data_IF_949254847298
#
_entry.id   IF_949254847298
#
_cell.length_a   1.000
_cell.length_b   1.000
_cell.length_c   1.000
_cell.angle_alpha   90.00
_cell.angle_beta   90.00
_cell.angle_gamma   90.00
#
_symmetry.space_group_name_H-M   'P 1'
#
loop_
_entity.id
_entity.type
_entity.pdbx_description
1 polymer ?
#
# COMPACT_ATOMS: atom_id res chain seq x y z
N UNK A 1 -21.32 79.51 18.06
CA UNK A 1 -21.45 78.45 16.89
C UNK A 1 -21.27 77.12 17.56
N UNK A 2 -22.40 76.25 17.04
CA UNK A 2 -22.31 75.01 18.04
C UNK A 2 -22.27 73.53 16.92
N UNK A 3 -21.02 72.71 16.85
CA UNK A 3 -21.11 72.19 16.05
C UNK A 3 -22.24 71.12 16.07
N UNK A 4 -22.14 70.21 15.61
CA UNK A 4 -23.34 68.90 15.64
C UNK A 4 -22.31 67.57 15.64
N UNK A 5 -22.87 66.84 16.38
CA UNK A 5 -22.34 65.49 17.19
C UNK A 5 -22.94 64.37 15.62
N UNK A 6 -21.76 64.00 14.73
CA UNK A 6 -22.48 62.89 14.29
C UNK A 6 -22.24 61.48 15.23
N UNK A 7 -23.80 60.94 15.60
CA UNK A 7 -23.45 59.44 15.97
C UNK A 7 -23.17 58.66 14.57
N UNK A 8 -22.09 57.18 15.04
CA UNK A 8 -22.33 56.37 13.86
C UNK A 8 -23.10 55.46 14.26
N UNK A 9 -23.87 54.42 13.46
CA UNK A 9 -24.27 53.69 13.78
C UNK A 9 -23.43 52.07 13.82
N UNK A 10 -23.16 51.32 14.78
CA UNK A 10 -22.79 50.61 15.14
C UNK A 10 -23.53 49.09 14.36
N UNK A 11 -22.78 48.75 13.32
CA UNK A 11 -23.46 47.68 12.56
C UNK A 11 -22.49 46.28 13.10
N UNK A 12 -23.67 45.85 13.50
CA UNK A 12 -23.85 44.17 14.12
C UNK A 12 -23.42 43.16 13.34
N UNK A 13 -22.10 42.66 12.95
CA UNK A 13 -22.05 41.26 12.61
C UNK A 13 -22.33 40.48 12.86
N UNK A 14 -23.73 39.71 12.50
CA UNK A 14 -23.88 38.33 12.54
C UNK A 14 -23.10 37.55 12.40
N UNK A 15 -21.90 36.98 13.03
CA UNK A 15 -21.29 35.71 12.63
C UNK A 15 -22.31 34.19 12.24
N UNK A 16 -22.25 34.08 11.06
CA UNK A 16 -23.04 33.13 10.85
C UNK A 16 -22.27 31.98 11.48
N UNK A 17 -22.65 31.08 12.49
CA UNK A 17 -21.94 30.12 12.95
C UNK A 17 -22.77 28.68 12.11
N UNK A 18 -22.01 28.42 10.36
CA UNK A 18 -22.39 26.81 10.02
C UNK A 18 -22.16 25.98 10.40
N UNK A 19 -23.19 24.64 11.00
CA UNK A 19 -23.12 23.75 11.20
C UNK A 19 -21.75 23.26 11.05
N UNK A 20 -21.25 22.25 11.98
CA UNK A 20 -19.73 21.17 11.57
C UNK A 20 -20.62 20.04 11.04
N UNK A 21 -19.88 20.29 9.71
CA UNK A 21 -20.22 18.82 8.87
C UNK A 21 -20.57 17.51 9.57
N UNK A 22 -21.40 16.68 9.87
CA UNK A 22 -21.41 15.49 10.33
C UNK A 22 -20.62 14.62 9.68
N UNK A 23 -19.06 13.91 10.05
CA UNK A 23 -18.23 13.18 9.80
C UNK A 23 -18.79 12.05 8.80
N UNK A 24 -18.38 12.29 7.45
CA UNK A 24 -18.63 10.86 6.67
C UNK A 24 -18.95 9.74 6.64
N UNK A 25 -19.60 9.00 6.99
CA UNK A 25 -20.04 7.82 7.31
C UNK A 25 -18.55 7.08 6.16
N UNK A 26 -17.72 6.23 6.57
CA UNK A 26 -16.63 5.24 5.18
C UNK A 26 -17.92 4.89 4.52
N UNK A 27 -17.70 4.21 3.33
CA UNK A 27 -18.27 3.92 2.33
C UNK A 27 -17.98 2.21 2.73
N UNK A 28 -18.97 1.23 2.88
CA UNK A 28 -18.95 0.24 3.16
C UNK A 28 -17.57 -0.67 2.10
N UNK A 29 -16.74 -1.28 2.38
CA UNK A 29 -15.96 -2.39 1.46
C UNK A 29 -17.28 -3.18 0.34
N UNK A 30 -16.68 -2.97 -1.02
CA UNK A 30 -17.54 -3.58 -1.81
C UNK A 30 -17.14 -5.30 -2.12
N UNK A 31 -17.99 -5.90 -2.57
CA UNK A 31 -17.39 -7.40 -2.51
C UNK A 31 -16.61 -7.88 -3.35
N UNK A 32 -15.74 -7.87 -4.13
CA UNK A 32 -14.79 -8.71 -5.29
C UNK A 32 -13.40 -7.35 -4.71
N UNK A 33 -13.48 -6.67 -3.60
CA UNK A 33 -12.24 -6.12 -3.68
C UNK A 33 -10.90 -6.26 -3.07
N UNK A 34 -9.67 -5.86 -4.14
CA UNK A 34 -8.44 -6.37 -4.19
C UNK A 34 -7.56 -5.54 -4.15
N UNK A 35 -6.68 -6.26 -2.90
CA UNK A 35 -5.41 -5.01 -2.88
C UNK A 35 -4.44 -5.99 -3.41
N UNK A 36 -3.24 -5.29 -4.64
CA UNK A 36 -2.36 -6.11 -5.41
C UNK A 36 -0.81 -5.26 -4.58
N UNK A 37 0.09 -6.12 -4.14
CA UNK A 37 1.44 -5.84 -3.90
C UNK A 37 2.37 -6.22 -4.32
N UNK A 38 3.48 -5.74 -4.61
CA UNK A 38 4.56 -6.14 -4.74
C UNK A 38 5.74 -5.86 -4.29
N UNK A 39 6.71 -7.20 -3.59
CA UNK A 39 7.50 -6.61 -3.23
C UNK A 39 9.27 -6.72 -3.92
N UNK A 40 10.21 -6.81 -2.95
CA UNK A 40 11.68 -6.66 -3.34
C UNK A 40 12.36 -5.84 -4.56
N UNK A 41 11.49 -4.68 -4.95
CA UNK A 41 12.26 -3.86 -5.87
C UNK A 41 12.45 -4.32 -7.24
N UNK A 42 12.16 -5.33 -7.71
CA UNK A 42 12.34 -6.05 -8.76
C UNK A 42 12.10 -5.32 -10.37
N UNK A 43 13.09 -5.60 -10.88
CA UNK A 43 13.00 -4.73 -12.34
C UNK A 43 11.94 -5.10 -13.24
N UNK A 44 11.51 -6.06 -13.26
CA UNK A 44 9.76 -6.57 -13.96
C UNK A 44 8.57 -5.79 -13.43
N UNK A 45 8.94 -5.15 -12.41
CA UNK A 45 7.70 -4.15 -12.19
C UNK A 45 7.92 -3.21 -12.99
N UNK A 46 9.45 -2.21 -13.33
CA UNK A 46 8.56 -0.99 -14.41
C UNK A 46 8.64 -1.55 -15.56
N UNK A 47 9.05 -3.08 -16.21
CA UNK A 47 9.30 -2.98 -17.26
C UNK A 47 7.75 -4.57 -17.98
N UNK A 48 7.36 -4.89 -17.35
CA UNK A 48 6.30 -6.28 -17.93
C UNK A 48 5.07 -5.31 -16.60
N UNK A 49 5.00 -5.40 -15.40
CA UNK A 49 4.05 -5.68 -14.33
C UNK A 49 3.08 -4.57 -14.49
N UNK A 50 3.98 -3.37 -14.90
CA UNK A 50 3.15 -1.88 -14.30
C UNK A 50 2.36 -1.49 -15.98
N UNK A 51 2.71 -2.23 -17.30
CA UNK A 51 1.87 -1.88 -18.17
C UNK A 51 0.68 -2.87 -18.27
N UNK A 52 1.12 -4.15 -18.21
CA UNK A 52 -0.02 -4.62 -17.78
C UNK A 52 -0.92 -4.30 -17.26
N UNK A 53 -1.01 -3.78 -15.64
CA UNK A 53 -1.74 -3.04 -14.52
C UNK A 53 -2.90 -2.22 -15.43
N UNK A 54 -1.58 -1.31 -16.12
CA UNK A 54 -2.30 -0.27 -16.41
C UNK A 54 -3.31 -0.73 -17.81
N UNK A 55 -3.01 -1.22 -18.78
CA UNK A 55 -4.00 -2.21 -19.60
C UNK A 55 -5.00 -2.36 -18.91
N UNK A 56 -5.16 -3.31 -17.20
CA UNK A 56 -6.91 -3.18 -17.03
C UNK A 56 -7.50 -2.29 -16.40
N UNK A 57 -6.67 -1.30 -16.44
CA UNK A 57 -7.23 0.27 -15.06
C UNK A 57 -6.99 -0.46 -13.77
N UNK A 58 -6.07 -1.75 -13.30
CA UNK A 58 -5.55 -1.83 -11.71
C UNK A 58 -4.62 -1.19 -10.92
N UNK A 59 -4.99 -0.54 -10.04
CA UNK A 59 -4.00 0.02 -8.62
C UNK A 59 -2.94 -0.95 -7.95
N UNK A 60 -2.22 -0.77 -7.59
CA UNK A 60 -1.29 -1.61 -6.81
C UNK A 60 -0.08 -0.84 -6.02
N UNK A 61 0.23 -1.32 -5.22
CA UNK A 61 1.35 -1.07 -4.29
C UNK A 61 2.72 -1.73 -4.64
N UNK A 62 4.01 -1.07 -4.72
CA UNK A 62 5.04 -1.35 -5.29
C UNK A 62 5.87 -1.09 -3.61
N UNK A 63 6.46 -2.39 -3.10
CA UNK A 63 7.09 -1.75 -1.40
C UNK A 63 8.68 -2.29 -1.99
N UNK A 64 9.12 -1.16 -1.78
CA UNK A 64 10.28 -0.49 -2.23
C UNK A 64 11.62 -0.99 -0.97
N UNK A 65 12.51 -1.56 -1.39
CA UNK A 65 13.79 -2.14 -0.34
C UNK A 65 14.91 -2.09 -1.25
N UNK A 66 15.82 -1.11 -0.44
CA UNK A 66 17.83 -1.23 -0.84
C UNK A 66 18.31 -2.36 -0.51
N UNK A 67 17.93 -3.38 -0.08
CA UNK A 67 18.33 -5.11 0.48
C UNK A 67 18.58 -5.23 -1.12
N UNK A 68 19.17 -6.80 -0.89
CA UNK A 68 20.35 -7.77 -1.66
C UNK A 68 20.81 -6.31 -2.59
N UNK A 69 20.97 -6.66 -3.89
CA UNK A 69 21.83 -6.17 -4.75
C UNK A 69 21.41 -5.11 -5.39
N UNK A 70 20.54 -4.35 -4.96
CA UNK A 70 19.60 -2.71 -5.40
C UNK A 70 20.32 -2.24 -6.27
N UNK A 71 21.82 -1.88 -5.15
CA UNK A 71 22.71 -0.78 -6.14
C UNK A 71 23.53 -1.26 -7.18
N UNK A 72 23.66 -2.43 -6.72
CA UNK A 72 24.94 -2.86 -7.94
C UNK A 72 23.77 -3.55 -9.22
N UNK A 73 22.81 -4.31 -8.86
CA UNK A 73 22.27 -5.02 -10.10
C UNK A 73 21.23 -4.13 -10.79
N UNK A 74 21.31 -3.21 -11.73
CA UNK A 74 19.76 -2.43 -12.45
C UNK A 74 19.43 -3.46 -13.53
N UNK A 75 20.27 -4.65 -13.48
CA UNK A 75 19.92 -5.79 -14.62
C UNK A 75 18.29 -6.08 -13.88
N UNK A 76 18.75 -6.70 -12.89
CA UNK A 76 17.31 -7.64 -11.61
C UNK A 76 17.05 -6.09 -11.12
N UNK A 77 17.16 -5.60 -10.18
CA UNK A 77 16.70 -4.25 -9.38
C UNK A 77 15.93 -2.75 -10.15
N UNK A 78 14.99 -2.64 -9.56
CA UNK A 78 14.40 -1.46 -10.21
C UNK A 78 15.51 -0.09 -9.83
N UNK A 79 15.97 0.91 -11.16
CA UNK A 79 16.11 2.09 -10.61
C UNK A 79 15.02 3.10 -9.77
N UNK A 80 16.03 3.96 -9.08
CA UNK A 80 15.14 5.21 -8.53
C UNK A 80 14.10 5.74 -9.50
N UNK A 81 14.91 6.01 -10.70
CA UNK A 81 14.02 7.04 -11.95
C UNK A 81 12.69 5.61 -12.10
N UNK A 82 13.10 4.56 -12.37
CA UNK A 82 11.67 3.99 -12.70
C UNK A 82 10.64 3.71 -11.71
N UNK A 83 11.09 4.10 -10.17
CA UNK A 83 10.33 3.93 -8.96
C UNK A 83 8.95 5.08 -9.38
N UNK A 84 9.62 6.47 -9.32
CA UNK A 84 9.57 7.47 -9.60
C UNK A 84 8.27 7.34 -10.47
N UNK A 85 8.66 6.53 -11.96
CA UNK A 85 8.26 5.91 -13.22
C UNK A 85 6.69 5.66 -12.46
N UNK A 86 6.98 4.61 -11.87
CA UNK A 86 5.93 4.32 -10.96
C UNK A 86 4.81 4.72 -10.19
N UNK A 87 5.27 5.69 -9.50
CA UNK A 87 4.87 6.81 -9.00
C UNK A 87 3.99 7.72 -9.97
N UNK A 88 4.50 7.90 -11.14
CA UNK A 88 4.07 8.79 -11.86
C UNK A 88 2.96 8.53 -12.85
N UNK A 89 2.44 6.84 -12.90
CA UNK A 89 1.47 6.68 -13.45
C UNK A 89 0.81 5.99 -12.75
N UNK A 90 0.26 6.51 -11.34
CA UNK A 90 -0.41 6.71 -10.44
C UNK A 90 -0.57 5.28 -9.39
N UNK A 91 0.61 4.32 -9.24
CA UNK A 91 1.12 3.20 -8.68
C UNK A 91 1.16 4.07 -7.50
N UNK A 92 0.92 3.14 -6.05
CA UNK A 92 1.88 3.56 -4.85
C UNK A 92 3.04 2.67 -4.62
N UNK A 93 3.64 3.64 -3.68
CA UNK A 93 5.04 3.26 -3.62
C UNK A 93 4.88 3.67 -2.02
N UNK A 94 5.27 2.30 -1.40
CA UNK A 94 5.19 1.93 -0.12
C UNK A 94 6.96 1.24 0.31
N UNK A 95 6.86 1.34 1.76
CA UNK A 95 7.94 0.81 2.38
C UNK A 95 8.38 -0.60 2.44
N UNK A 96 9.60 -1.41 2.60
CA UNK A 96 9.77 -2.63 2.70
C UNK A 96 11.42 -2.84 3.48
N UNK A 97 11.28 -1.73 4.33
CA UNK A 97 12.74 -1.57 5.06
C UNK A 97 14.00 -1.33 3.99
N UNK A 98 15.04 -0.71 4.60
CA UNK A 98 16.21 -0.16 3.18
C UNK A 98 16.87 -1.78 3.06
N UNK A 99 17.20 -2.52 3.99
CA UNK A 99 18.26 -3.86 4.01
C UNK A 99 17.50 -4.90 3.73
N UNK A 100 15.63 -5.23 3.83
CA UNK A 100 14.76 -5.99 3.43
C UNK A 100 15.58 -7.05 5.01
N UNK A 101 15.26 -6.62 5.34
CA UNK A 101 15.57 -7.26 7.10
C UNK A 101 14.50 -7.40 8.04
N UNK A 102 14.60 -8.87 8.23
CA UNK A 102 12.72 -9.16 9.35
C UNK A 102 13.02 -8.55 10.27
N UNK A 103 11.95 -7.79 11.16
CA UNK A 103 12.17 -6.80 11.88
C UNK A 103 11.76 -7.51 13.62
N UNK A 104 11.51 -8.81 13.05
CA UNK A 104 11.52 -9.68 14.64
C UNK A 104 13.45 -9.64 15.16
N UNK A 105 13.20 -9.50 16.78
CA UNK A 105 14.84 -9.04 17.44
C UNK A 105 15.15 -7.34 17.09
N UNK A 106 15.13 -6.80 16.28
CA UNK A 106 15.39 -5.29 15.90
C UNK A 106 14.72 -5.01 16.56
N UNK A 107 15.75 -3.37 17.62
CA UNK A 107 15.00 -2.22 18.55
C UNK A 107 14.23 -1.50 17.75
N UNK A 108 13.48 -0.88 18.08
CA UNK A 108 12.59 0.03 17.55
C UNK A 108 13.51 1.52 16.90
N UNK A 109 14.64 1.74 17.49
CA UNK A 109 15.56 2.82 17.00
C UNK A 109 15.95 2.47 15.78
N UNK A 110 16.80 0.80 15.82
CA UNK A 110 16.92 0.20 14.18
C UNK A 110 15.74 -0.21 13.44
N UNK A 111 14.56 -0.10 13.58
CA UNK A 111 13.46 -0.60 12.67
C UNK A 111 13.09 0.87 12.04
N UNK A 112 13.29 1.90 13.20
CA UNK A 112 13.19 3.54 12.78
C UNK A 112 13.72 3.90 11.81
N UNK A 113 14.79 3.65 11.84
CA UNK A 113 16.05 4.22 10.83
C UNK A 113 15.95 3.24 9.29
N UNK A 114 15.85 2.31 9.52
CA UNK A 114 15.37 1.49 7.78
C UNK A 114 14.22 2.08 7.88
N UNK A 115 13.25 2.44 8.13
CA UNK A 115 12.10 2.67 7.38
C UNK A 115 12.28 4.58 6.91
N UNK A 116 13.28 5.28 7.72
CA UNK A 116 13.66 6.53 7.62
C UNK A 116 13.79 6.64 6.77
N UNK A 117 15.04 5.44 5.88
CA UNK A 117 15.81 5.39 5.10
C UNK A 117 14.87 5.67 3.40
N UNK A 118 14.10 4.87 3.16
CA UNK A 118 13.20 4.61 2.20
C UNK A 118 12.34 5.62 2.43
N UNK A 119 11.98 6.41 2.90
CA UNK A 119 11.01 7.31 3.24
C UNK A 119 12.17 8.81 2.62
N UNK A 120 13.25 9.18 2.85
CA UNK A 120 14.17 9.92 2.14
C UNK A 120 14.26 10.06 0.88
N UNK A 121 14.23 8.61 0.68
CA UNK A 121 15.02 8.30 -0.79
C UNK A 121 13.62 8.79 -1.55
N UNK A 122 12.44 8.51 -0.56
CA UNK A 122 11.40 8.55 -1.86
C UNK A 122 11.25 10.07 -2.06
N UNK A 123 11.18 10.85 -1.03
CA UNK A 123 11.48 12.02 -1.02
C UNK A 123 11.97 13.07 -2.04
N UNK A 124 13.13 12.77 -1.86
CA UNK A 124 14.87 13.05 -2.29
C UNK A 124 14.18 12.87 -4.39
N UNK A 125 13.51 11.77 -4.91
CA UNK A 125 12.94 11.50 -6.02
C UNK A 125 11.54 12.19 -5.80
N UNK A 126 11.25 13.15 -5.31
CA UNK A 126 9.92 13.83 -5.41
C UNK A 126 8.60 12.46 -5.60
N UNK A 127 8.64 11.51 -4.63
CA UNK A 127 7.32 10.57 -3.97
C UNK A 127 7.12 11.27 -2.59
N UNK A 128 6.08 11.20 -2.88
CA UNK A 128 5.35 11.16 -1.36
C UNK A 128 6.11 10.28 -0.21
N UNK A 129 5.86 10.56 1.36
CA UNK A 129 6.70 9.76 2.40
C UNK A 129 5.40 8.34 2.11
N UNK A 130 5.82 7.31 1.92
CA UNK A 130 5.45 6.23 2.33
C UNK A 130 4.42 5.72 3.71
N UNK A 131 2.92 5.60 3.27
CA UNK A 131 2.13 5.48 4.53
C UNK A 131 1.81 3.88 4.32
N UNK A 132 1.97 3.19 3.95
CA UNK A 132 2.24 1.83 3.71
C UNK A 132 3.64 0.85 3.88
N UNK A 133 3.48 -0.29 4.43
CA UNK A 133 4.23 -1.37 4.81
C UNK A 133 4.28 -2.54 4.56
N UNK A 134 5.69 -3.05 4.26
CA UNK A 134 5.44 -5.01 3.97
C UNK A 134 6.51 -5.17 4.82
N UNK A 135 6.16 -6.48 5.47
CA UNK A 135 6.95 -6.77 6.27
C UNK A 135 7.84 -8.41 6.13
N UNK A 136 9.26 -7.19 5.53
CA UNK A 136 10.31 -8.56 4.94
C UNK A 136 10.13 -9.92 5.49
N UNK A 137 9.99 -10.81 5.16
CA UNK A 137 10.08 -12.41 5.32
C UNK A 137 8.90 -12.42 6.04
N UNK A 138 7.65 -11.70 6.24
CA UNK A 138 6.05 -11.54 6.73
C UNK A 138 5.80 -11.54 8.36
N UNK A 139 7.22 -11.57 9.03
CA UNK A 139 7.09 -11.94 10.65
C UNK A 139 7.25 -10.69 11.09
N UNK A 140 6.26 -10.32 11.74
CA UNK A 140 5.66 -9.63 12.59
C UNK A 140 6.30 -8.68 14.45
N UNK A 141 6.13 -7.97 14.60
CA UNK A 141 6.33 -7.75 15.94
C UNK A 141 6.12 -6.25 16.15
N UNK A 142 5.41 -6.41 17.63
CA UNK A 142 4.74 -5.03 18.82
C UNK A 142 5.79 -4.11 18.77
N UNK A 143 7.35 -4.58 18.61
CA UNK A 143 7.85 -2.87 18.65
C UNK A 143 7.86 -2.21 17.22
N UNK A 144 7.73 -3.41 16.27
CA UNK A 144 7.55 -2.93 14.71
C UNK A 144 5.67 -2.41 14.58
N UNK A 145 4.96 -3.20 15.15
CA UNK A 145 3.86 -2.17 14.73
C UNK A 145 3.57 -0.64 15.31
N UNK A 146 4.48 -0.85 16.95
CA UNK A 146 4.66 0.61 17.60
C UNK A 146 5.19 1.92 16.40
N UNK A 147 6.31 1.32 16.10
CA UNK A 147 6.97 1.95 15.44
C UNK A 147 6.62 2.33 13.95
N UNK A 148 5.74 1.91 13.35
CA UNK A 148 4.67 1.93 12.16
C UNK A 148 3.63 3.15 12.54
N UNK A 149 3.01 2.77 13.85
CA UNK A 149 1.91 3.43 14.22
C UNK A 149 2.49 5.11 14.32
N UNK A 150 3.58 4.97 15.24
CA UNK A 150 3.98 6.21 15.79
C UNK A 150 4.63 7.20 14.56
N UNK A 151 4.72 6.89 13.61
CA UNK A 151 5.59 6.54 11.91
C UNK A 151 4.58 7.74 10.98
N UNK A 152 3.12 7.29 11.52
CA UNK A 152 2.09 7.67 10.88
C UNK A 152 1.51 5.99 9.81
N UNK A 153 2.35 5.58 9.73
CA UNK A 153 1.67 4.36 8.49
C UNK A 153 0.76 3.98 8.97
N UNK A 154 -0.20 3.80 7.99
CA UNK A 154 -1.89 3.60 8.04
C UNK A 154 -2.01 1.78 7.43
N UNK A 155 -1.63 1.04 6.65
CA UNK A 155 -1.46 -0.40 6.82
C UNK A 155 -0.36 -0.78 6.34
N UNK A 156 0.03 -2.10 7.03
CA UNK A 156 1.49 -2.88 7.26
C UNK A 156 0.66 -4.51 6.68
N UNK A 157 1.32 -4.93 5.25
CA UNK A 157 0.96 -6.55 4.69
C UNK A 157 1.92 -7.27 5.72
N UNK A 158 1.30 -8.40 6.36
CA UNK A 158 2.04 -9.53 6.83
C UNK A 158 2.05 -10.62 6.09
N UNK A 159 2.13 -11.79 6.70
CA UNK A 159 1.79 -13.27 6.11
C UNK A 159 0.65 -13.50 6.37
N UNK A 160 0.10 -14.81 5.91
CA UNK A 160 -1.00 -15.64 6.14
C UNK A 160 -1.50 -16.20 5.31
N UNK A 161 -2.63 -16.55 5.01
CA UNK A 161 -3.33 -17.27 3.64
C UNK A 161 -4.58 -17.19 4.47
N UNK A 162 -5.16 -15.85 4.46
CA UNK A 162 -6.79 -15.43 4.37
C UNK A 162 -6.74 -14.10 3.82
N UNK A 163 -8.16 -14.16 3.75
CA UNK A 163 -8.66 -12.50 3.77
C UNK A 163 -8.13 -11.25 4.90
N UNK A 164 -8.49 -9.97 4.36
CA UNK A 164 -8.08 -8.65 5.83
C UNK A 164 -9.93 -9.13 6.06
N UNK A 165 -10.20 -9.28 7.16
CA UNK A 165 -11.64 -8.59 8.13
C UNK A 165 -11.24 -7.31 8.71
N UNK A 166 -11.47 -6.00 8.26
CA UNK A 166 -11.73 -4.62 9.06
C UNK A 166 -12.25 -4.91 10.23
N UNK A 167 -13.12 -5.70 10.72
CA UNK A 167 -13.84 -5.24 11.67
C UNK A 167 -13.22 -6.15 13.06
N UNK A 168 -11.97 -6.81 12.93
CA UNK A 168 -11.12 -8.12 13.23
C UNK A 168 -9.69 -7.76 13.32
N UNK A 169 -9.41 -7.65 12.24
CA UNK A 169 -7.60 -7.18 12.17
C UNK A 169 -7.37 -5.82 12.16
N UNK A 170 -6.01 -5.97 13.14
CA UNK A 170 -5.25 -4.39 13.16
C UNK A 170 -4.49 -4.24 11.63
N UNK A 171 -5.36 -2.76 10.91
CA UNK A 171 -4.21 -2.72 9.95
C UNK A 171 -2.86 -2.71 9.63
N UNK A 172 -2.22 -2.66 10.71
CA UNK A 172 -0.77 -2.40 10.53
C UNK A 172 -0.15 -4.15 10.74
N UNK A 173 -1.00 -4.74 10.26
CA UNK A 173 -0.77 -6.71 10.93
C UNK A 173 -1.53 -7.37 9.31
N UNK A 174 -1.83 -6.60 8.78
CA UNK A 174 -3.20 -7.49 7.31
C UNK A 174 -2.09 -8.56 6.77
N UNK A 175 -3.53 -9.47 6.90
CA UNK A 175 -3.42 -10.59 6.46
C UNK A 175 -3.07 -10.36 4.99
N UNK A 176 -2.19 -11.70 4.14
CA UNK A 176 -2.52 -11.75 2.99
C UNK A 176 -2.67 -13.12 2.78
N UNK A 177 -4.32 -12.91 1.36
CA UNK A 177 -5.16 -13.77 0.77
C UNK A 177 -4.22 -14.99 0.12
N UNK A 178 -3.55 -14.28 -0.89
CA UNK A 178 -2.24 -15.59 -1.51
C UNK A 178 -1.17 -14.98 -1.65
N UNK A 179 -0.10 -16.01 -1.57
CA UNK A 179 1.07 -15.26 -1.97
C UNK A 179 1.39 -16.25 -3.39
N UNK A 180 2.28 -15.10 -4.25
CA UNK A 180 1.96 -15.75 -5.65
C UNK A 180 3.81 -16.50 -5.80
N UNK A 181 3.47 -17.84 -5.73
CA UNK A 181 4.76 -18.93 -6.01
C UNK A 181 4.89 -19.77 -7.35
N UNK A 182 6.04 -19.89 -7.41
CA UNK A 182 6.10 -21.45 -9.06
C UNK A 182 5.00 -22.18 -8.66
N UNK A 183 4.67 -22.54 -7.59
CA UNK A 183 3.92 -24.06 -7.10
C UNK A 183 2.41 -23.28 -7.33
N UNK A 184 1.86 -21.75 -7.05
CA UNK A 184 0.66 -21.46 -7.33
C UNK A 184 -0.05 -21.66 -8.35
N UNK A 185 -1.24 -22.57 -8.56
CA UNK A 185 -2.22 -22.55 -9.50
C UNK A 185 -3.11 -21.73 -9.48
N UNK A 186 -3.77 -21.68 -10.69
CA UNK A 186 -4.66 -20.45 -11.28
C UNK A 186 -6.38 -20.51 -9.87
N UNK A 187 -6.45 -21.78 -9.81
CA UNK A 187 -7.65 -22.04 -9.05
C UNK A 187 -7.60 -21.80 -7.44
N UNK A 188 -6.27 -21.90 -7.05
CA UNK A 188 -5.84 -21.47 -5.75
C UNK A 188 -5.96 -19.84 -5.44
N UNK A 189 -5.53 -18.89 -6.74
CA UNK A 189 -5.50 -17.53 -6.76
C UNK A 189 -7.15 -17.18 -7.05
N UNK A 190 -8.11 -18.16 -7.97
CA UNK A 190 -9.23 -17.50 -7.87
C UNK A 190 -10.20 -18.06 -6.71
N UNK A 191 -9.70 -18.71 -5.85
CA UNK A 191 -10.79 -19.58 -4.35
C UNK A 191 -10.13 -18.27 -3.46
N UNK A 192 -8.98 -17.89 -3.44
CA UNK A 192 -8.26 -16.28 -2.81
C UNK A 192 -9.09 -15.20 -3.23
N UNK A 193 -9.49 -14.71 -4.04
CA UNK A 193 -9.67 -13.97 -4.87
C UNK A 193 -11.58 -14.13 -4.00
N UNK A 194 -11.96 -15.42 -4.07
CA UNK A 194 -13.76 -15.37 -3.73
C UNK A 194 -13.77 -15.13 -2.72
N UNK A 195 -12.86 -14.82 -2.04
CA UNK A 195 -13.01 -14.59 -0.43
C UNK A 195 -13.66 -13.18 0.21
N UNK A 196 -13.07 -12.57 -0.75
CA UNK A 196 -13.20 -10.62 -0.92
C UNK A 196 -14.82 -10.32 -0.73
N UNK A 197 -15.75 -10.92 -0.10
CA UNK A 197 -16.85 -10.56 0.09
C UNK A 197 -17.29 -10.53 1.68
N UNK A 198 -18.07 -9.83 1.89
CA UNK A 198 -19.08 -9.40 3.41
C UNK A 198 -18.12 -8.52 4.26
N UNK A 199 -17.34 -7.31 3.45
CA UNK A 199 -16.85 -6.37 4.09
C UNK A 199 -15.58 -6.73 4.15
N UNK A 200 -15.09 -8.19 3.53
CA UNK A 200 -13.63 -8.25 3.46
C UNK A 200 -13.16 -8.14 2.11
N UNK A 201 -11.79 -7.65 2.32
CA UNK A 201 -10.38 -7.35 1.41
C UNK A 201 -9.46 -8.86 1.08
N UNK A 202 -9.25 -8.92 -0.01
CA UNK A 202 -8.24 -10.37 -0.66
C UNK A 202 -6.90 -9.28 -0.67
N UNK A 203 -5.72 -9.35 -0.01
CA UNK A 203 -5.02 -8.80 -0.15
C UNK A 203 -3.70 -10.06 -0.87
N UNK A 204 -3.44 -9.67 -2.19
CA UNK A 204 -2.38 -10.53 -2.88
C UNK A 204 -0.78 -10.00 -2.89
N UNK A 205 0.10 -10.63 -2.75
CA UNK A 205 1.78 -10.52 -3.15
C UNK A 205 2.13 -11.36 -4.06
N UNK A 206 2.66 -10.71 -4.79
CA UNK A 206 3.62 -10.92 -5.68
C UNK A 206 5.31 -10.53 -5.27
N UNK A 207 6.13 -11.11 -6.28
CA UNK A 207 7.51 -10.33 -5.67
C UNK A 207 7.44 -10.20 -7.38
N UNK A 208 9.05 -10.77 -8.52
CA UNK A 208 9.18 -10.31 -9.39
C UNK A 208 8.18 -11.27 -10.45
N UNK A 209 8.35 -10.55 -11.78
CA UNK A 209 7.37 -11.16 -12.96
C UNK A 209 7.86 -10.81 -14.53
N UNK A 210 9.07 -11.94 -14.18
CA UNK A 210 9.29 -13.11 -13.55
C UNK A 210 10.72 -12.04 -12.58
N UNK A 211 10.93 -13.45 -11.48
CA UNK A 211 12.20 -13.04 -10.72
C UNK A 211 13.10 -13.81 -11.00
N UNK A 212 14.19 -13.48 -11.38
CA UNK A 212 15.42 -14.48 -12.14
C UNK A 212 16.29 -14.44 -10.18
N UNK A 213 16.31 -13.63 -9.65
CA UNK A 213 17.32 -13.93 -8.80
C UNK A 213 16.53 -14.28 -7.28
N UNK A 214 15.22 -14.67 -7.55
CA UNK A 214 14.71 -15.34 -6.14
C UNK A 214 13.66 -16.53 -6.59
N UNK A 215 14.03 -17.28 -7.53
CA UNK A 215 13.22 -18.27 -8.34
C UNK A 215 12.26 -18.52 -7.64
N UNK A 216 12.30 -18.89 -5.90
CA UNK A 216 11.19 -19.73 -5.33
C UNK A 216 10.03 -18.55 -4.94
N UNK A 217 10.07 -17.63 -5.25
CA UNK A 217 9.03 -16.67 -5.38
C UNK A 217 8.83 -15.86 -6.41
N UNK A 218 8.84 -16.51 -7.90
CA UNK A 218 9.03 -15.92 -8.53
C UNK A 218 7.42 -16.37 -9.24
N UNK A 219 7.08 -15.54 -10.06
CA UNK A 219 6.05 -15.78 -10.92
C UNK A 219 6.16 -15.61 -12.35
N UNK A 220 6.09 -16.89 -13.17
CA UNK A 220 6.09 -16.14 -14.57
C UNK A 220 5.04 -14.95 -14.96
N UNK A 221 5.15 -14.74 -16.36
CA UNK A 221 4.54 -13.99 -16.94
C UNK A 221 3.45 -14.03 -17.13
N UNK A 222 3.15 -15.94 -18.05
CA UNK A 222 1.66 -16.58 -18.14
C UNK A 222 1.07 -16.67 -17.44
N UNK A 223 1.78 -16.91 -15.65
CA UNK A 223 0.92 -17.16 -14.80
C UNK A 223 -0.02 -16.04 -14.17
N UNK A 224 0.75 -14.30 -14.63
CA UNK A 224 0.68 -13.56 -13.65
C UNK A 224 -0.94 -13.07 -14.81
N UNK A 225 -0.61 -13.17 -16.19
CA UNK A 225 -1.61 -12.36 -16.78
C UNK A 225 -2.90 -13.87 -16.81
N UNK A 226 -2.65 -14.66 -16.85
CA UNK A 226 -3.88 -15.73 -16.10
C UNK A 226 -4.57 -15.33 -14.81
N UNK A 227 -3.96 -14.52 -14.02
CA UNK A 227 -4.69 -13.59 -12.72
C UNK A 227 -5.13 -12.70 -13.16
N UNK A 228 -4.61 -11.50 -13.93
CA UNK A 228 -4.77 -10.66 -13.92
C UNK A 228 -6.40 -10.52 -14.81
N UNK A 229 -6.23 -11.95 -15.84
CA UNK A 229 -7.53 -12.17 -16.44
C UNK A 229 -8.54 -12.65 -15.69
N UNK A 230 -8.18 -13.71 -14.88
CA UNK A 230 -9.37 -13.70 -13.56
C UNK A 230 -9.98 -12.69 -12.80
N UNK A 231 -8.64 -11.93 -12.07
CA UNK A 231 -9.44 -10.68 -11.33
C UNK A 231 -10.80 -9.93 -12.50
N UNK A 232 -10.32 -9.47 -13.99
CA UNK A 232 -11.13 -9.19 -14.76
C UNK A 232 -12.47 -9.67 -14.69
N UNK A 233 -12.55 -10.75 -15.18
CA UNK A 233 -13.31 -11.97 -15.19
C UNK A 233 -14.36 -12.15 -14.48
N UNK A 234 -13.69 -11.74 -12.94
CA UNK A 234 -14.84 -12.02 -12.10
C UNK A 234 -15.41 -10.53 -11.28
N UNK A 235 -14.58 -9.67 -12.25
CA UNK A 235 -15.31 -8.05 -11.81
C UNK A 235 -15.10 -7.45 -10.50
N UNK A 236 -13.69 -7.74 -9.89
CA UNK A 236 -12.97 -7.39 -8.99
C UNK A 236 -12.49 -5.70 -9.18
N UNK A 237 -12.75 -5.38 -7.88
CA UNK A 237 -12.21 -3.96 -8.15
C UNK A 237 -10.94 -3.88 -7.61
N UNK A 238 -10.08 -3.73 -7.95
CA UNK A 238 -8.74 -3.50 -8.19
C UNK A 238 -7.74 -2.23 -7.60
N UNK A 239 -7.18 -2.42 -6.60
CA UNK A 239 -6.89 -1.13 -5.76
C UNK A 239 -5.70 -0.79 -4.98
N UNK A 240 -4.50 -0.05 -5.16
CA UNK A 240 -3.28 -0.35 -3.92
C UNK A 240 -3.83 -0.01 -2.68
N UNK A 241 -2.76 -0.28 -1.87
CA UNK A 241 -3.09 -0.76 -0.53
C UNK A 241 -3.51 0.87 0.20
N UNK A 242 -2.59 1.84 -0.20
CA UNK A 242 -3.31 3.29 0.57
C UNK A 242 -5.21 3.51 0.60
N UNK A 243 -5.54 3.29 -0.92
CA UNK A 243 -6.74 3.45 -0.98
C UNK A 243 -8.06 2.44 -0.34
N UNK A 244 -7.31 1.54 0.50
CA UNK A 244 -8.16 1.16 1.66
C UNK A 244 -8.64 1.97 2.30
N UNK A 245 -7.96 3.45 2.99
CA UNK A 245 -8.40 4.49 3.06
C UNK A 245 -9.95 4.85 3.21
N UNK A 246 -10.39 5.21 2.16
CA UNK A 246 -11.69 5.29 1.64
C UNK A 246 -12.74 4.05 2.19
N UNK A 247 -12.35 3.17 2.54
CA UNK A 247 -13.27 2.22 3.03
C UNK A 247 -13.15 1.92 4.93
N UNK A 248 -11.82 2.31 5.63
CA UNK A 248 -11.89 2.26 6.19
C UNK A 248 -11.21 3.61 7.29
N UNK A 249 -12.00 4.09 8.45
CA UNK A 249 -11.81 5.46 9.33
C UNK A 249 -10.37 5.22 9.79
N UNK A 250 -9.70 6.86 9.58
CA UNK A 250 -8.70 6.60 10.22
C UNK A 250 -8.68 5.78 11.53
N UNK A 251 -7.57 5.31 11.77
CA UNK A 251 -7.04 4.41 13.32
C UNK A 251 -7.43 5.60 14.35
N UNK A 252 -8.13 5.44 15.16
CA UNK A 252 -8.60 6.21 16.42
C UNK A 252 -7.25 6.77 16.95
N UNK A 253 -6.83 7.90 17.56
CA UNK A 253 -5.35 8.02 17.86
C UNK A 253 -5.05 7.86 19.15
#
# INVERSE_FOLDING_TARGET
MRLPSLTLPWLALLAAVLPAAEPAVAPKVPDGLVVLTFDDSVASHASFVAPLLKKHGFGATFYITEGFEFLQDKVNYLTWDQIKGLHADGFEIGNHTRAHKGVNGQKPAEIAADLEHIEKRCVEHGIPVPTTFSYPGYATSPAATAVLRERGYRFARAGGARVFDPAKDDPLTLPQAFDSKPAGTLEQFKAAIAQARDGKVAVITFHGVPDIRHPWVNTTPAQFEAYMSALKAAGCQVIAMRDLARYLPPANK
#
